data_IF_436764530271
#
_entry.id   IF_436764530271
#
_cell.length_a   1.000
_cell.length_b   1.000
_cell.length_c   1.000
_cell.angle_alpha   90.00
_cell.angle_beta   90.00
_cell.angle_gamma   90.00
#
_symmetry.space_group_name_H-M   'P 1'
#
loop_
_entity.id
_entity.type
_entity.pdbx_description
1 polymer ?
#
# COMPACT_ATOMS: atom_id res chain seq x y z
N UNK A 1 -3.32 9.94 -0.23
CA UNK A 1 -4.28 10.72 -0.67
C UNK A 1 -4.48 11.83 -0.10
N UNK A 2 -4.37 13.07 0.02
CA UNK A 2 -4.70 14.09 0.95
C UNK A 2 -6.34 14.24 0.71
N UNK A 3 -6.76 14.55 2.28
CA UNK A 3 -7.82 15.07 2.35
C UNK A 3 -8.45 16.47 0.93
N UNK A 4 -9.57 16.30 0.96
CA UNK A 4 -10.29 17.02 -0.19
C UNK A 4 -9.26 17.15 -1.33
N UNK A 5 -8.94 15.90 -1.83
CA UNK A 5 -8.25 15.77 -3.23
C UNK A 5 -9.38 15.38 -4.18
N UNK A 6 -9.33 16.12 -5.60
CA UNK A 6 -10.51 16.22 -6.28
C UNK A 6 -10.47 14.46 -7.13
N UNK A 7 -12.10 13.50 -6.93
CA UNK A 7 -11.88 12.78 -7.43
C UNK A 7 -12.42 12.54 -8.86
N UNK A 8 -12.16 12.02 -10.00
CA UNK A 8 -11.17 10.87 -9.49
C UNK A 8 -9.66 11.00 -9.58
N UNK A 9 -8.90 9.73 -8.62
CA UNK A 9 -7.43 10.40 -8.46
C UNK A 9 -6.59 9.22 -7.93
N UNK A 10 -5.50 9.48 -8.75
CA UNK A 10 -4.78 8.21 -8.25
C UNK A 10 -3.44 8.30 -7.94
N UNK A 11 -3.11 7.59 -7.03
CA UNK A 11 -1.28 8.49 -6.13
C UNK A 11 -0.27 6.95 -6.18
N UNK A 12 0.64 7.07 -6.15
CA UNK A 12 1.90 5.67 -6.28
C UNK A 12 2.42 6.39 -5.55
N UNK A 13 3.83 4.79 -4.75
CA UNK A 13 4.27 5.46 -3.99
C UNK A 13 5.45 3.94 -3.93
N UNK A 14 6.36 4.17 -3.79
CA UNK A 14 7.49 3.34 -3.73
C UNK A 14 7.86 2.96 -2.06
N UNK A 15 7.56 1.65 -1.65
CA UNK A 15 8.12 1.69 -0.38
C UNK A 15 9.17 0.58 -0.02
N UNK A 16 9.53 0.33 0.48
CA UNK A 16 10.87 -1.49 1.14
C UNK A 16 10.17 -1.70 2.39
N UNK A 17 10.92 -3.28 2.57
CA UNK A 17 11.10 -4.00 3.24
C UNK A 17 11.35 -2.74 4.65
N UNK A 18 11.09 -3.50 5.78
CA UNK A 18 11.51 -3.21 7.27
C UNK A 18 12.71 -3.50 7.85
N UNK A 19 12.85 -5.21 7.39
CA UNK A 19 13.81 -6.18 8.21
C UNK A 19 14.52 -6.73 7.55
N UNK A 20 15.83 -7.26 6.88
CA UNK A 20 16.49 -7.99 6.41
C UNK A 20 15.59 -9.31 5.93
N UNK A 21 15.61 -9.69 4.81
CA UNK A 21 15.34 -11.09 4.37
C UNK A 21 13.81 -11.14 4.95
N UNK A 22 13.24 -10.33 4.56
CA UNK A 22 11.13 -9.98 4.78
C UNK A 22 10.79 -10.95 4.23
N UNK A 23 10.48 -12.09 4.15
CA UNK A 23 9.32 -12.65 3.17
C UNK A 23 8.16 -11.95 3.05
N UNK A 24 7.12 -11.58 3.55
CA UNK A 24 6.39 -10.89 3.11
C UNK A 24 5.99 -9.23 3.59
N UNK A 25 5.25 -8.27 2.71
CA UNK A 25 5.37 -6.82 3.17
C UNK A 25 3.12 -6.91 3.83
N UNK A 26 3.03 -5.80 4.64
CA UNK A 26 1.04 -6.04 5.19
C UNK A 26 1.05 -4.73 4.44
N UNK A 27 0.22 -4.78 3.91
CA UNK A 27 -0.24 -2.93 3.40
C UNK A 27 -1.29 -2.67 4.51
N UNK A 28 -1.20 -2.36 5.27
CA UNK A 28 -2.42 -1.69 6.27
C UNK A 28 -3.11 0.09 5.45
N UNK A 29 -4.50 -0.11 5.46
CA UNK A 29 -4.87 0.65 4.68
C UNK A 29 -5.88 2.16 5.94
N UNK A 30 -5.67 2.71 6.26
CA UNK A 30 -6.39 3.47 6.88
C UNK A 30 -6.76 4.92 6.48
N UNK A 31 -7.90 5.46 6.90
CA UNK A 31 -8.85 6.91 7.29
C UNK A 31 -8.81 7.64 7.93
N UNK A 32 -8.20 8.57 8.10
CA UNK A 32 -8.04 9.90 9.37
C UNK A 32 -6.65 10.83 9.31
N UNK A 33 -7.35 12.00 9.87
CA UNK A 33 -6.20 13.09 9.72
C UNK A 33 -5.27 12.96 11.14
N UNK A 34 -5.26 11.73 11.72
CA UNK A 34 -4.19 11.61 13.43
C UNK A 34 -2.78 11.27 12.61
N UNK A 35 -1.90 11.72 13.34
CA UNK A 35 -0.61 11.18 13.17
C UNK A 35 -0.57 9.86 13.32
N UNK A 36 -1.14 9.41 14.24
CA UNK A 36 -0.93 7.76 14.67
C UNK A 36 -1.83 7.21 13.97
N UNK A 37 -1.30 5.55 13.27
CA UNK A 37 -1.80 4.89 12.50
C UNK A 37 -3.11 4.25 13.56
N UNK A 38 -2.95 3.92 14.52
CA UNK A 38 -4.16 3.36 15.60
C UNK A 38 -5.11 4.33 16.16
N UNK A 39 -4.73 5.68 15.59
CA UNK A 39 -5.82 6.70 15.98
C UNK A 39 -6.85 6.77 14.76
N UNK A 40 -6.94 6.03 13.47
CA UNK A 40 -7.17 6.47 12.48
C UNK A 40 -8.39 5.07 11.79
N UNK A 41 -9.06 4.99 11.52
CA UNK A 41 -10.18 4.32 10.62
C UNK A 41 -9.73 2.96 9.99
N UNK A 42 -9.35 1.61 10.52
CA UNK A 42 -8.95 0.34 9.41
C UNK A 42 -10.36 0.71 8.20
N UNK A 43 -9.45 0.45 6.87
CA UNK A 43 -10.43 0.26 6.04
C UNK A 43 -9.97 -1.33 5.61
N UNK A 44 -8.80 -1.24 5.68
CA UNK A 44 -8.86 -3.16 5.28
C UNK A 44 -6.99 -3.33 5.09
N UNK A 45 -6.39 -4.24 5.30
CA UNK A 45 -5.36 -4.56 5.46
C UNK A 45 -5.05 -6.24 4.11
N UNK A 46 -3.68 -6.50 3.43
CA UNK A 46 -3.71 -7.50 3.30
C UNK A 46 -2.00 -7.56 2.88
N UNK A 47 -1.84 -8.72 2.80
CA UNK A 47 -0.48 -9.24 2.48
C UNK A 47 -0.01 -9.42 1.54
N UNK A 48 1.50 -9.06 0.67
CA UNK A 48 2.43 -8.78 -0.24
C UNK A 48 3.35 -10.41 0.12
N UNK A 49 2.87 -11.58 -0.30
CA UNK A 49 3.50 -12.59 0.05
C UNK A 49 4.80 -12.66 -1.08
N UNK A 50 5.68 -14.05 -0.83
CA UNK A 50 7.02 -13.91 -1.59
C UNK A 50 7.74 -13.74 -2.00
N UNK A 51 8.21 -12.03 -1.55
CA UNK A 51 9.22 -11.17 -1.65
C UNK A 51 10.63 -12.10 -1.62
N UNK A 52 11.46 -11.98 -2.65
CA UNK A 52 12.69 -12.32 -2.28
C UNK A 52 13.67 -11.91 -0.95
N UNK A 53 14.49 -12.73 -0.52
CA UNK A 53 15.73 -12.19 0.30
C UNK A 53 16.16 -11.41 0.04
N UNK A 54 16.29 -10.07 0.60
CA UNK A 54 17.72 -9.01 0.66
C UNK A 54 17.78 -8.25 1.89
N UNK A 55 18.65 -7.73 1.42
CA UNK A 55 18.75 -6.21 2.41
C UNK A 55 17.45 -5.38 2.87
N UNK A 56 17.20 -5.03 3.65
CA UNK A 56 16.40 -3.89 3.72
C UNK A 56 16.50 -2.77 3.57
N UNK A 57 15.78 -2.16 2.74
CA UNK A 57 14.76 -1.18 1.87
C UNK A 57 15.71 -1.33 0.42
N UNK A 58 16.29 -2.66 0.34
CA UNK A 58 16.45 -3.17 -1.48
C UNK A 58 15.23 -3.53 -2.37
N UNK A 59 14.29 -4.26 -1.47
CA UNK A 59 13.05 -4.52 -2.42
C UNK A 59 11.80 -3.63 -2.73
N UNK A 60 11.59 -2.85 -3.66
CA UNK A 60 10.81 -2.11 -4.37
C UNK A 60 9.29 -2.30 -4.51
N UNK A 61 8.45 -2.42 -3.57
CA UNK A 61 7.09 -2.51 -3.36
C UNK A 61 6.51 -0.83 -4.01
N UNK A 62 5.85 -1.50 -5.23
CA UNK A 62 4.99 -0.28 -5.07
C UNK A 62 3.55 -0.31 -4.91
N UNK A 63 3.19 0.80 -3.70
CA UNK A 63 1.75 0.63 -3.62
C UNK A 63 0.52 2.27 -4.63
N UNK A 64 -0.67 1.73 -4.70
CA UNK A 64 -0.64 2.60 -5.77
C UNK A 64 -2.01 2.53 -4.94
N UNK A 65 -2.76 3.97 -4.90
CA UNK A 65 -4.04 3.96 -4.26
C UNK A 65 -5.21 4.53 -5.29
N UNK A 66 -6.46 4.48 -5.96
CA UNK A 66 -6.88 4.44 -7.15
C UNK A 66 -8.49 5.05 -6.45
N UNK A 67 -8.80 6.08 -6.53
CA UNK A 67 -10.20 6.18 -6.09
C UNK A 67 -10.94 6.73 -7.16
N UNK A 68 -11.94 6.05 -7.81
CA UNK A 68 -12.68 6.21 -8.48
C UNK A 68 -13.79 7.59 -8.94
N UNK A 69 -14.57 7.55 -9.51
CA UNK A 69 -15.81 8.56 -9.68
C UNK A 69 -16.87 8.81 -8.63
N UNK A 70 -17.10 7.43 -7.98
CA UNK A 70 -18.41 6.82 -7.38
C UNK A 70 -17.63 6.79 -5.89
N UNK A 71 -16.31 7.14 -5.76
CA UNK A 71 -15.41 6.71 -4.19
C UNK A 71 -14.94 5.83 -3.87
N UNK A 72 -15.19 4.74 -5.05
CA UNK A 72 -14.32 3.41 -4.50
C UNK A 72 -13.26 3.62 -4.29
N UNK A 73 -12.59 2.84 -3.50
CA UNK A 73 -11.31 3.08 -2.94
C UNK A 73 -10.34 1.95 -3.57
N UNK A 74 -9.55 1.51 -4.35
CA UNK A 74 -8.80 0.01 -5.06
C UNK A 74 -7.36 0.48 -4.72
N UNK A 75 -6.30 -0.40 -3.78
CA UNK A 75 -5.76 -0.46 -3.33
C UNK A 75 -4.67 -1.33 -3.74
N UNK A 76 -3.45 -0.98 -4.18
CA UNK A 76 -2.65 -2.42 -5.58
C UNK A 76 -1.39 -2.10 -5.15
N UNK A 77 -0.57 -3.02 -4.30
CA UNK A 77 0.77 -3.54 -4.04
C UNK A 77 1.41 -4.31 -5.33
N UNK A 78 2.66 -4.17 -5.46
CA UNK A 78 3.47 -4.59 -6.49
C UNK A 78 4.74 -4.57 -6.19
N UNK A 79 5.59 -5.82 -6.19
CA UNK A 79 7.02 -5.79 -6.41
C UNK A 79 7.51 -5.48 -7.48
N UNK A 80 8.11 -4.67 -7.50
CA UNK A 80 8.63 -4.33 -8.84
C UNK A 80 10.11 -5.36 -9.78
N UNK A 81 10.52 -6.32 -8.72
CA UNK A 81 11.74 -7.29 -9.01
C UNK A 81 10.86 -8.68 -9.68
N UNK A 82 10.17 -8.88 -8.69
CA UNK A 82 9.14 -10.27 -8.90
C UNK A 82 7.70 -10.09 -9.98
N UNK A 83 7.35 -8.82 -10.04
CA UNK A 83 6.02 -8.67 -10.65
C UNK A 83 4.87 -8.75 -9.86
N UNK A 84 5.33 -9.60 -8.90
CA UNK A 84 3.72 -10.20 -8.23
C UNK A 84 2.72 -8.73 -7.43
N UNK A 85 1.94 -9.00 -7.72
CA UNK A 85 0.91 -8.03 -6.97
C UNK A 85 0.01 -8.68 -6.29
N UNK A 86 -0.60 -7.65 -5.37
CA UNK A 86 -1.99 -8.49 -4.76
C UNK A 86 -3.06 -6.71 -4.83
N UNK A 87 -4.31 -6.84 -4.06
CA UNK A 87 -4.88 -5.74 -4.28
C UNK A 87 -6.57 -5.90 -3.31
N UNK A 88 -7.06 -4.72 -3.09
CA UNK A 88 -8.20 -4.69 -2.68
C UNK A 88 -8.78 -3.98 -2.93
N UNK A 89 -10.18 -3.89 -2.83
CA UNK A 89 -11.59 -2.78 -2.96
C UNK A 89 -11.96 -2.25 -1.88
N UNK A 90 -12.38 -1.24 -1.60
CA UNK A 90 -12.60 -0.85 -0.34
C UNK A 90 -13.76 0.06 -0.53
#
# INVERSE_FOLDING_TARGET
IEKNTTIPTKKSQVFSTADDNQSAVTIHVLQGERKQAAQNKSLGRFDLAEIPPAPRGMPQIEVTFDIDAIGILHVSAKDKATGKQQSIVI
#
